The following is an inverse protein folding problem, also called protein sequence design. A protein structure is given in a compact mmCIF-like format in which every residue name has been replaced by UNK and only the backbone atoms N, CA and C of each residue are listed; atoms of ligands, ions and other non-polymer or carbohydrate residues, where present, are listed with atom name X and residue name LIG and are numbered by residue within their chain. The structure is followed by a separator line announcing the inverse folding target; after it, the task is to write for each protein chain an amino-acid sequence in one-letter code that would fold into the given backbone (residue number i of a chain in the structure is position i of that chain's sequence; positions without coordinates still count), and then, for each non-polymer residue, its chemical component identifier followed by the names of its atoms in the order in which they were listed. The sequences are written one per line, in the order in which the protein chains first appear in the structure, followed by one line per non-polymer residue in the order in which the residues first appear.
data_IF_665092704706
#
_entry.id   IF_665092704706
#
_cell.length_a   1.000
_cell.length_b   1.000
_cell.length_c   1.000
_cell.angle_alpha   90.00
_cell.angle_beta   90.00
_cell.angle_gamma   90.00
#
_symmetry.space_group_name_H-M   'P 1'
#
loop_
_entity.id
_entity.type
_entity.pdbx_description
1 polymer ?
#
# COMPACT_ATOMS: atom_id res chain seq x y z
N UNK A 1 -10.75 -7.03 33.86
CA UNK A 1 -9.65 -6.82 32.55
C UNK A 1 -9.63 -5.31 32.61
N UNK A 2 -8.28 -5.14 32.65
CA UNK A 2 -7.29 -3.63 33.42
C UNK A 2 -8.02 -2.91 31.90
N UNK A 3 -7.94 -1.51 32.15
CA UNK A 3 -8.00 -0.41 31.41
C UNK A 3 -6.91 0.02 30.94
N UNK A 4 -6.79 -0.12 29.64
CA UNK A 4 -5.23 0.17 29.24
C UNK A 4 -5.27 1.66 28.71
N UNK A 5 -4.57 2.20 29.21
CA UNK A 5 -4.31 3.65 28.11
C UNK A 5 -3.48 3.46 27.15
N UNK A 6 -3.87 4.13 26.21
CA UNK A 6 -3.09 4.49 25.15
C UNK A 6 -3.27 5.40 24.59
N UNK A 7 -2.49 6.43 23.83
CA UNK A 7 -2.92 7.91 23.11
C UNK A 7 -3.79 7.86 22.03
N UNK A 8 -4.72 8.70 22.46
CA UNK A 8 -5.81 9.02 22.01
C UNK A 8 -6.10 9.50 20.11
N UNK A 9 -4.79 9.15 19.66
CA UNK A 9 -4.49 9.69 18.37
C UNK A 9 -5.30 9.02 16.81
N UNK A 10 -5.15 7.80 17.74
CA UNK A 10 -5.94 6.73 16.51
C UNK A 10 -7.37 6.41 16.57
N UNK A 11 -7.72 5.79 15.26
CA UNK A 11 -8.97 5.96 14.77
C UNK A 11 -9.40 4.15 14.54
N UNK A 12 -10.36 3.88 14.98
CA UNK A 12 -10.75 2.32 15.09
C UNK A 12 -12.00 2.08 13.98
N UNK A 13 -11.28 1.31 12.67
CA UNK A 13 -12.84 1.14 11.53
C UNK A 13 -12.60 -0.32 11.93
N UNK A 14 -13.89 -0.59 12.24
CA UNK A 14 -13.84 -1.97 12.73
C UNK A 14 -14.68 -2.91 11.49
N UNK A 15 -13.84 -3.95 10.75
CA UNK A 15 -14.55 -4.53 9.70
C UNK A 15 -14.40 -5.98 10.67
N UNK A 16 -14.94 -7.06 9.49
CA UNK A 16 -15.61 -8.86 10.56
C UNK A 16 -14.52 -9.43 10.32
N UNK A 17 -13.20 -9.11 9.00
CA UNK A 17 -12.69 -9.49 8.74
C UNK A 17 -11.02 -8.44 8.82
N UNK A 18 -9.94 -9.37 8.41
CA UNK A 18 -8.78 -8.58 7.79
C UNK A 18 -8.88 -8.18 6.38
N UNK A 19 -9.33 -9.79 5.80
CA UNK A 19 -9.43 -9.92 4.15
C UNK A 19 -10.33 -8.86 3.77
N UNK A 20 -11.15 -7.98 4.36
CA UNK A 20 -11.86 -7.18 4.16
C UNK A 20 -11.67 -5.79 3.36
N UNK A 21 -9.79 -5.47 4.18
CA UNK A 21 -9.32 -4.45 3.53
C UNK A 21 -9.05 -4.57 2.37
N UNK A 22 -9.56 -3.57 1.52
CA UNK A 22 -9.07 -3.22 0.18
C UNK A 22 -7.39 -2.19 0.34
N UNK A 23 -6.74 -2.50 -0.38
CA UNK A 23 -5.65 -1.80 -0.42
C UNK A 23 -5.97 -0.14 -1.02
N UNK A 24 -7.28 0.13 -1.40
CA UNK A 24 -7.73 1.44 -2.13
C UNK A 24 -7.94 2.06 -0.62
N UNK A 25 -8.77 1.19 0.18
CA UNK A 25 -8.69 2.02 1.77
C UNK A 25 -8.05 2.36 2.76
N UNK A 26 -6.98 1.84 1.94
CA UNK A 26 -5.61 2.02 2.79
C UNK A 26 -5.25 3.42 1.93
N UNK A 27 -4.74 3.38 0.78
CA UNK A 27 -4.11 4.51 -0.03
C UNK A 27 -5.14 5.63 -0.02
N UNK A 28 -6.59 5.58 0.05
CA UNK A 28 -7.42 6.74 0.45
C UNK A 28 -7.03 7.18 2.03
N UNK A 29 -6.94 6.38 2.82
CA UNK A 29 -6.61 6.77 4.64
C UNK A 29 -5.78 7.81 4.41
N UNK A 30 -3.96 7.54 3.49
CA UNK A 30 -3.33 8.43 2.85
C UNK A 30 -3.58 9.78 2.65
N UNK A 31 -4.22 9.74 1.57
CA UNK A 31 -4.62 10.82 0.80
C UNK A 31 -5.41 11.58 1.83
N UNK A 32 -6.52 11.22 2.79
CA UNK A 32 -7.14 11.90 3.52
C UNK A 32 -6.04 12.49 4.42
N UNK A 33 -5.09 12.39 4.76
CA UNK A 33 -4.01 13.11 6.00
C UNK A 33 -3.68 12.12 6.76
N UNK A 34 -4.23 10.87 6.38
CA UNK A 34 -3.57 10.18 7.73
C UNK A 34 -2.12 9.50 7.89
N UNK A 35 -1.20 9.50 8.87
CA UNK A 35 0.23 9.63 9.14
C UNK A 35 0.56 7.81 8.95
N UNK A 36 -0.30 7.17 9.11
CA UNK A 36 -0.04 5.85 9.31
C UNK A 36 -1.75 4.87 9.68
N UNK A 37 -1.55 3.72 8.81
CA UNK A 37 -2.40 2.91 8.41
C UNK A 37 -1.97 1.19 9.17
N UNK A 38 -2.81 1.21 10.54
CA UNK A 38 -2.72 -0.28 10.92
C UNK A 38 -3.83 -1.40 10.86
N UNK A 39 -3.96 -2.78 10.09
CA UNK A 39 -4.40 -3.44 10.15
C UNK A 39 -4.17 -4.82 11.12
N UNK A 40 -5.00 -4.93 12.08
CA UNK A 40 -4.82 -5.76 12.62
C UNK A 40 -6.19 -7.12 12.19
N UNK A 41 -6.08 -8.43 12.40
CA UNK A 41 -6.53 -9.67 11.81
C UNK A 41 -5.96 -10.74 13.26
N UNK A 42 -6.75 -11.79 13.32
CA UNK A 42 -6.80 -12.88 13.63
C UNK A 42 -5.17 -14.08 13.54
N UNK A 43 -4.62 -14.33 14.47
CA UNK A 43 -3.13 -14.76 14.25
C UNK A 43 -3.69 -16.12 13.08
N UNK A 44 -2.41 -16.07 12.05
CA UNK A 44 -2.36 -16.60 10.29
C UNK A 44 -2.64 -18.33 11.25
N UNK A 45 -3.48 -18.96 10.27
CA UNK A 45 -3.94 -20.27 10.26
C UNK A 45 -5.53 -20.53 11.50
N UNK A 46 -5.60 -19.03 12.62
CA UNK A 46 -6.78 -18.63 13.03
C UNK A 46 -8.34 -18.08 12.51
N UNK A 47 -8.20 -18.11 11.33
CA UNK A 47 -8.98 -17.30 10.48
C UNK A 47 -10.53 -17.82 10.96
N UNK A 48 -11.47 -17.24 11.46
CA UNK A 48 -12.70 -17.41 10.98
C UNK A 48 -13.45 -18.05 10.19
N UNK A 49 -12.82 -16.80 8.88
CA UNK A 49 -13.53 -16.40 7.38
C UNK A 49 -12.13 -18.11 6.63
N UNK A 50 -11.59 -18.53 7.15
CA UNK A 50 -10.89 -19.84 6.91
C UNK A 50 -9.69 -19.21 6.13
N UNK A 51 -9.53 -17.85 5.23
CA UNK A 51 -8.23 -17.80 4.42
C UNK A 51 -8.38 -15.96 4.18
N UNK A 52 -9.04 -15.19 5.27
CA UNK A 52 -8.98 -13.62 4.55
C UNK A 52 -8.22 -13.33 5.41
N UNK A 53 -7.26 -13.80 6.55
CA UNK A 53 -6.15 -12.89 6.71
C UNK A 53 -4.79 -13.32 6.31
N UNK A 54 -5.04 -14.30 5.47
CA UNK A 54 -3.71 -14.83 4.26
C UNK A 54 -3.89 -13.50 3.18
N UNK A 55 -5.15 -13.32 2.92
CA UNK A 55 -5.51 -12.42 1.63
C UNK A 55 -5.00 -11.45 1.46
N UNK A 56 -5.18 -10.81 3.34
CA UNK A 56 -4.59 -9.32 3.65
C UNK A 56 -3.24 -8.85 3.41
N UNK A 57 -2.42 -10.76 3.55
CA UNK A 57 -1.25 -10.37 3.10
C UNK A 57 -0.45 -9.98 1.78
N UNK A 58 -1.37 -10.83 1.13
CA UNK A 58 -1.00 -10.06 -0.21
C UNK A 58 -1.39 -8.60 -0.22
N UNK A 59 -2.45 -8.31 0.30
CA UNK A 59 -2.84 -6.79 -0.04
C UNK A 59 -1.67 -5.82 0.95
N UNK A 60 -1.00 -6.50 2.06
CA UNK A 60 -0.34 -5.34 2.71
C UNK A 60 0.99 -5.42 1.83
N UNK A 61 1.63 -6.29 1.17
CA UNK A 61 2.70 -6.80 -0.11
C UNK A 61 2.48 -5.58 -0.81
N UNK A 62 1.58 -5.54 -1.43
CA UNK A 62 0.88 -4.64 -2.55
C UNK A 62 1.26 -3.18 -2.16
N UNK A 63 0.47 -3.23 -0.83
CA UNK A 63 0.63 -1.46 -0.09
C UNK A 63 1.94 -1.52 0.26
N UNK A 64 2.93 -2.32 1.08
CA UNK A 64 4.08 -1.43 0.94
C UNK A 64 5.03 -1.90 -0.24
N UNK A 65 5.03 -2.31 -1.13
CA UNK A 65 5.41 -1.72 -3.03
C UNK A 65 5.30 -0.56 -3.22
N UNK A 66 3.68 -0.34 -2.87
CA UNK A 66 2.81 1.01 -3.53
C UNK A 66 3.80 1.91 -3.18
N UNK A 67 3.73 2.37 -1.70
CA UNK A 67 4.23 3.51 -0.66
C UNK A 67 5.58 3.83 -1.07
N UNK A 68 6.40 2.74 -1.32
CA UNK A 68 7.74 2.88 -1.92
C UNK A 68 8.18 3.36 -3.30
N UNK A 69 7.06 3.00 -3.97
CA UNK A 69 6.89 3.27 -5.72
C UNK A 69 6.61 4.78 -5.50
N UNK A 70 5.73 5.74 -4.42
CA UNK A 70 5.89 6.89 -4.07
C UNK A 70 6.43 7.38 -3.53
N UNK A 71 7.40 7.21 -2.89
CA UNK A 71 8.57 7.43 -1.78
C UNK A 71 7.60 7.54 -0.53
N UNK A 72 7.25 7.34 -0.05
CA UNK A 72 6.41 7.40 0.93
C UNK A 72 7.20 5.71 2.09
N UNK A 73 7.89 5.99 3.38
CA UNK A 73 8.55 4.91 4.17
C UNK A 73 7.53 4.38 4.08
N UNK A 74 7.34 2.37 3.93
CA UNK A 74 6.86 1.32 4.03
C UNK A 74 6.20 1.17 5.82
N UNK A 75 7.30 1.41 6.22
CA UNK A 75 6.82 1.35 7.38
C UNK A 75 5.63 2.23 8.44
N UNK A 76 4.88 3.31 7.44
CA UNK A 76 3.87 3.64 7.48
C UNK A 76 2.47 2.89 7.44
N UNK A 77 3.24 2.13 6.97
CA UNK A 77 1.55 0.69 7.05
C UNK A 77 2.06 -0.46 7.77
N UNK A 78 0.90 -0.98 8.47
CA UNK A 78 1.77 -2.22 9.59
C UNK A 78 0.36 -3.29 9.44
N UNK A 79 0.93 -4.10 9.35
CA UNK A 79 -0.44 -5.69 9.41
C UNK A 79 0.20 -6.37 10.83
N UNK A 80 -0.91 -6.47 11.56
CA UNK A 80 -1.12 -7.35 12.72
C UNK A 80 -1.56 -8.35 13.38
N UNK A 81 -1.13 -9.44 13.77
CA UNK A 81 -1.64 -10.88 14.23
C UNK A 81 -1.77 -11.14 15.63
N UNK A 82 -3.00 -10.48 15.72
CA UNK A 82 -3.04 -10.88 17.82
C UNK A 82 -4.53 -11.19 17.81
N UNK A 83 -4.33 -12.48 18.84
CA UNK A 83 -5.68 -13.25 19.76
C UNK A 83 -6.28 -12.31 20.11
N UNK A 84 -8.12 -12.88 20.40
CA UNK A 84 -8.78 -12.00 21.03
C UNK A 84 -8.49 -12.04 22.31
N UNK A 85 -7.51 -13.37 23.00
CA UNK A 85 -7.27 -13.25 24.19
C UNK A 85 -5.66 -12.39 24.66
N UNK A 86 -5.37 -11.41 23.62
CA UNK A 86 -4.18 -10.70 24.00
C UNK A 86 -4.34 -9.70 24.02
N UNK A 87 -5.31 -8.78 24.24
CA UNK A 87 -5.45 -7.64 24.69
C UNK A 87 -4.39 -6.93 24.91
N UNK A 88 -3.70 -6.95 25.89
CA UNK A 88 -2.31 -6.46 26.46
C UNK A 88 -1.29 -6.48 25.08
N UNK A 89 -0.84 -7.22 24.64
CA UNK A 89 -0.02 -6.98 23.17
C UNK A 89 -0.60 -6.23 22.04
N UNK A 90 -1.87 -6.39 21.89
CA UNK A 90 -1.98 -5.19 20.71
C UNK A 90 -1.74 -3.89 21.17
N UNK A 91 -2.22 -3.50 22.67
CA UNK A 91 -1.83 -1.82 23.06
C UNK A 91 -0.03 -1.93 23.20
N UNK A 92 0.34 -2.87 23.04
CA UNK A 92 1.46 -2.40 22.75
C UNK A 92 1.62 -2.52 21.40
N UNK A 93 1.57 -3.19 20.51
CA UNK A 93 1.58 -2.99 19.66
C UNK A 93 1.37 -1.79 19.21
N UNK A 94 0.13 -0.74 18.56
CA UNK A 94 -0.10 0.51 18.78
C UNK A 94 0.56 1.11 19.50
N UNK A 95 1.02 1.00 20.71
CA UNK A 95 2.43 1.94 21.41
C UNK A 95 3.30 1.87 20.41
N UNK A 96 4.33 0.73 20.22
CA UNK A 96 5.14 0.57 19.33
C UNK A 96 5.28 1.21 18.13
N UNK A 97 4.32 1.04 17.06
CA UNK A 97 3.67 1.53 16.01
C UNK A 97 3.29 3.34 16.09
N UNK A 98 2.85 4.27 16.99
CA UNK A 98 2.80 5.24 17.35
C UNK A 98 3.89 5.78 17.40
N UNK A 99 5.08 5.10 18.21
CA UNK A 99 6.26 5.52 18.44
C UNK A 99 7.54 5.71 17.34
N UNK A 100 7.31 4.45 16.53
CA UNK A 100 7.90 4.54 14.91
C UNK A 100 7.21 5.51 14.22
N UNK A 101 5.85 5.91 14.25
CA UNK A 101 5.57 7.14 12.89
C UNK A 101 5.57 8.30 13.61
N UNK A 102 5.94 8.37 14.63
CA UNK A 102 6.66 9.71 15.55
C UNK A 102 8.02 9.98 14.89
N UNK A 103 8.54 9.07 15.24
CA UNK A 103 10.13 9.48 14.89
C UNK A 103 10.28 9.46 12.89
N UNK A 104 9.56 8.92 12.05
CA UNK A 104 9.14 8.91 10.99
C UNK A 104 8.79 10.65 11.20
N UNK A 105 7.94 11.08 11.15
CA UNK A 105 7.01 12.39 11.40
C UNK A 105 6.33 12.92 10.27
N UNK A 106 5.42 13.85 10.54
CA UNK A 106 3.89 14.28 9.71
C UNK A 106 3.95 13.15 7.95
N UNK A 107 3.28 13.19 7.96
CA UNK A 107 3.02 12.30 5.96
C UNK A 107 3.42 13.12 5.55
N UNK A 108 4.41 13.27 4.30
CA UNK A 108 5.15 13.85 3.00
C UNK A 108 6.33 14.67 3.84
N UNK A 109 5.94 15.32 5.02
CA UNK A 109 6.84 16.27 5.64
C UNK A 109 8.12 15.12 6.11
N UNK A 110 8.05 13.84 6.87
CA UNK A 110 9.02 12.81 7.12
C UNK A 110 9.64 12.66 6.06
N UNK A 111 9.39 12.68 4.84
CA UNK A 111 9.97 12.17 3.54
C UNK A 111 10.75 13.22 2.75
N UNK A 112 10.53 14.69 3.21
CA UNK A 112 10.69 15.61 2.91
C UNK A 112 10.53 16.05 1.00
N UNK A 113 8.99 15.65 1.41
CA UNK A 113 8.04 15.70 -0.39
C UNK A 113 7.40 17.01 0.38
N UNK A 114 7.45 18.10 -0.57
CA UNK A 114 5.94 19.28 -1.07
C UNK A 114 4.65 18.50 -1.23
N UNK A 115 3.62 19.54 -0.41
CA UNK A 115 2.48 19.16 -0.37
C UNK A 115 1.97 18.63 -1.79
N UNK A 116 2.34 19.36 -3.05
CA UNK A 116 1.84 19.11 -4.20
C UNK A 116 2.12 17.97 -4.74
N UNK A 117 3.56 17.50 -4.48
CA UNK A 117 4.51 16.44 -4.79
C UNK A 117 3.53 15.10 -3.96
N UNK A 118 3.57 15.54 -2.66
CA UNK A 118 2.80 14.39 -1.92
C UNK A 118 0.89 13.86 -2.54
N UNK A 119 0.60 15.27 -3.05
CA UNK A 119 -1.27 14.65 -2.92
C UNK A 119 -0.71 14.15 -4.63
N UNK A 120 -0.28 14.88 -5.68
CA UNK A 120 -0.13 14.07 -6.73
C UNK A 120 0.28 12.67 -7.17
N UNK A 121 1.14 11.96 -6.23
CA UNK A 121 1.53 10.72 -5.75
C UNK A 121 0.48 10.37 -5.40
N UNK A 122 -0.20 9.94 -4.42
CA UNK A 122 -1.15 10.29 -3.66
C UNK A 122 -2.33 9.57 -4.38
N UNK A 123 -2.62 10.50 -5.52
CA UNK A 123 -3.75 10.84 -6.25
C UNK A 123 -3.28 9.51 -7.41
N UNK A 124 -2.23 9.18 -7.55
CA UNK A 124 -1.96 8.18 -8.83
C UNK A 124 -1.67 7.05 -8.20
N UNK A 125 -1.58 6.71 -7.00
CA UNK A 125 -1.45 5.35 -6.30
C UNK A 125 -2.96 5.34 -5.84
N UNK A 126 -4.02 5.99 -5.55
CA UNK A 126 -5.39 5.74 -5.45
C UNK A 126 -5.83 4.74 -7.00
N UNK A 127 -5.42 5.90 -7.78
CA UNK A 127 -5.78 5.25 -9.15
C UNK A 127 -5.54 4.16 -9.89
N UNK A 128 -4.59 3.64 -9.12
CA UNK A 128 -3.42 2.30 -9.22
C UNK A 128 -4.06 1.49 -8.49
N UNK A 129 -4.89 1.86 -7.53
CA UNK A 129 -6.05 0.65 -6.82
C UNK A 129 -7.57 0.22 -7.17
N UNK A 130 -7.67 1.52 -8.32
CA UNK A 130 -9.18 1.64 -8.52
C UNK A 130 -8.70 0.79 -10.48
N UNK A 131 -7.56 0.61 -10.75
CA UNK A 131 -7.68 -0.19 -11.59
C UNK A 131 -8.19 -1.38 -12.02
N UNK A 132 -9.21 -2.42 -12.61
CA UNK A 132 -9.36 -3.42 -12.95
C UNK A 132 -8.27 -4.52 -12.90
N UNK A 133 -7.13 -4.22 -13.72
CA UNK A 133 -6.15 -5.41 -14.09
C UNK A 133 -5.62 -5.08 -12.97
N UNK A 134 -5.02 -4.43 -12.34
CA UNK A 134 -4.55 -4.75 -10.75
C UNK A 134 -5.30 -5.16 -9.87
N UNK A 135 -6.84 -4.89 -9.26
CA UNK A 135 -7.73 -5.91 -9.22
C UNK A 135 -7.59 -7.15 -9.43
N UNK A 136 -7.70 -7.59 -10.78
CA UNK A 136 -7.59 -8.79 -11.03
C UNK A 136 -6.43 -9.40 -11.06
N UNK A 137 -5.29 -8.98 -11.31
CA UNK A 137 -4.29 -9.81 -10.48
C UNK A 137 -3.91 -10.31 -9.00
N UNK A 138 -4.20 -9.20 -8.11
CA UNK A 138 -4.50 -9.23 -7.07
C UNK A 138 -5.30 -10.27 -6.60
N UNK A 139 -6.46 -10.37 -7.07
CA UNK A 139 -7.70 -11.54 -6.99
C UNK A 139 -7.08 -12.99 -7.54
N UNK A 140 -6.08 -13.06 -8.69
CA UNK A 140 -5.87 -14.10 -9.05
C UNK A 140 -4.45 -14.45 -8.10
N UNK A 141 -3.34 -13.57 -7.72
CA UNK A 141 -2.74 -14.08 -6.60
C UNK A 141 -3.14 -14.87 -5.45
N UNK A 142 -4.03 -14.10 -4.75
CA UNK A 142 -4.82 -15.05 -3.96
C UNK A 142 -5.44 -16.10 -4.12
N UNK A 143 -6.23 -16.55 -5.36
CA UNK A 143 -6.71 -17.77 -5.73
C UNK A 143 -5.38 -18.41 -5.80
N UNK A 144 -4.53 -18.38 -6.39
CA UNK A 144 -3.05 -19.18 -6.25
C UNK A 144 -2.47 -19.98 -5.27
N UNK A 145 -2.23 -18.80 -4.42
CA UNK A 145 -1.73 -19.28 -2.71
C UNK A 145 -2.69 -20.56 -2.50
N UNK A 146 -4.20 -19.86 -2.77
CA UNK A 146 -4.92 -20.38 -1.93
C UNK A 146 -5.02 -22.50 -2.52
N UNK A 147 -4.70 -21.79 -4.36
CA UNK A 147 -4.55 -23.32 -4.69
C UNK A 147 -3.39 -24.58 -4.09
N UNK A 148 -1.93 -23.61 -4.27
CA UNK A 148 -0.91 -24.32 -3.86
C UNK A 148 -1.22 -24.90 -1.86
N UNK A 149 -2.01 -24.13 -1.00
CA UNK A 149 -1.78 -23.86 0.15
C UNK A 149 -1.03 -23.76 0.85
N UNK A 150 0.41 -23.03 0.27
CA UNK A 150 1.79 -21.57 0.36
C UNK A 150 1.19 -20.19 1.12
N UNK A 151 1.36 -20.35 1.94
CA UNK A 151 0.89 -18.97 2.45
C UNK A 151 2.36 -18.82 3.04
N UNK A 152 3.28 -19.03 3.06
CA UNK A 152 4.33 -18.58 3.44
C UNK A 152 4.61 -17.16 3.15
N UNK A 153 5.25 -16.29 3.62
CA UNK A 153 5.46 -15.20 3.53
C UNK A 153 6.10 -14.83 2.69
N UNK A 154 7.72 -15.26 2.16
CA UNK A 154 8.26 -15.51 1.06
C UNK A 154 7.80 -15.90 -0.13
N UNK A 155 6.60 -17.01 0.08
CA UNK A 155 6.08 -17.10 -1.26
C UNK A 155 5.10 -16.12 -1.56
N UNK A 156 4.27 -15.33 -0.86
CA UNK A 156 3.66 -14.55 -0.99
C UNK A 156 4.49 -13.24 -1.92
N UNK A 157 5.75 -12.53 -0.86
CA UNK A 157 6.15 -11.85 -1.44
C UNK A 157 6.57 -11.81 -2.97
N UNK A 158 7.22 -13.12 -3.27
CA UNK A 158 7.82 -14.07 -4.69
C UNK A 158 6.51 -13.70 -5.46
N UNK A 159 5.33 -14.11 -5.62
CA UNK A 159 4.38 -13.75 -6.49
C UNK A 159 3.73 -12.52 -6.43
N UNK A 160 3.53 -11.46 -5.53
CA UNK A 160 3.85 -9.64 -5.29
C UNK A 160 4.94 -9.38 -6.76
N UNK A 161 5.98 -9.74 -6.00
CA UNK A 161 7.30 -9.15 -6.96
C UNK A 161 7.31 -9.58 -8.56
N UNK A 162 6.79 -10.73 -8.45
CA UNK A 162 6.69 -11.48 -10.19
C UNK A 162 5.51 -10.64 -11.09
N UNK A 163 4.27 -11.01 -10.28
CA UNK A 163 3.32 -10.61 -11.13
C UNK A 163 2.43 -9.11 -10.92
N UNK A 164 2.55 -8.47 -9.80
CA UNK A 164 2.01 -7.45 -9.36
C UNK A 164 2.77 -6.63 -9.57
N UNK A 165 4.22 -6.11 -9.29
CA UNK A 165 4.96 -5.42 -8.93
C UNK A 165 5.27 -4.30 -10.41
N UNK A 166 5.39 -4.91 -11.37
CA UNK A 166 5.68 -4.53 -12.57
C UNK A 166 4.17 -3.91 -13.38
N UNK A 167 3.03 -4.34 -12.64
CA UNK A 167 2.10 -4.13 -13.44
C UNK A 167 1.62 -2.56 -12.46
N UNK A 168 2.39 -2.45 -11.14
CA UNK A 168 1.30 -1.18 -10.26
C UNK A 168 2.58 -0.36 -11.01
N UNK A 169 4.14 -0.31 -11.18
CA UNK A 169 4.82 0.50 -11.41
C UNK A 169 4.13 0.84 -13.12
N UNK A 170 3.99 0.06 -13.61
CA UNK A 170 3.74 0.06 -15.17
C UNK A 170 2.44 1.29 -15.13
N UNK A 171 1.12 1.21 -14.43
CA UNK A 171 0.03 1.90 -14.42
C UNK A 171 0.34 2.92 -13.26
N UNK A 172 1.02 3.04 -12.76
CA UNK A 172 1.53 4.36 -12.02
C UNK A 172 2.53 5.28 -12.86
N UNK A 173 2.89 5.14 -13.79
CA UNK A 173 4.27 5.65 -14.08
C UNK A 173 3.08 6.46 -15.36
N UNK A 174 2.13 5.29 -15.93
CA UNK A 174 1.33 5.79 -17.38
C UNK A 174 0.53 6.79 -16.33
N UNK A 175 -0.22 6.48 -15.35
CA UNK A 175 -1.24 7.67 -14.86
C UNK A 175 -0.23 9.25 -14.07
N UNK A 176 0.87 8.76 -13.84
CA UNK A 176 1.97 9.72 -13.11
C UNK A 176 2.35 11.01 -14.83
N UNK A 177 2.78 10.05 -15.80
CA UNK A 177 3.18 10.59 -17.36
C UNK A 177 1.72 11.70 -17.80
N UNK A 178 0.69 10.88 -18.03
CA UNK A 178 -0.74 11.57 -18.41
C UNK A 178 -0.95 12.85 -17.80
N UNK A 179 -0.81 12.83 -15.83
CA UNK A 179 -1.45 14.06 -15.38
C UNK A 179 -0.25 14.98 -15.81
N UNK A 180 1.03 14.56 -15.29
CA UNK A 180 2.22 15.58 -15.80
C UNK A 180 1.98 16.33 -17.88
N UNK A 181 1.56 15.53 -18.33
CA UNK A 181 1.35 16.42 -19.63
C UNK A 181 0.21 16.85 -19.88
N UNK A 182 -0.82 16.94 -19.18
CA UNK A 182 -2.04 17.86 -19.45
C UNK A 182 -1.83 19.30 -19.52
N UNK A 183 -0.23 19.50 -18.50
CA UNK A 183 -0.11 20.92 -18.55
C UNK A 183 1.05 21.54 -19.84
N UNK A 184 0.87 20.44 -20.83
CA UNK A 184 1.48 20.65 -22.18
C UNK A 184 2.83 19.24 -21.93
N UNK A 185 3.63 19.92 -23.04
CA UNK A 185 4.64 19.11 -23.41
C UNK A 185 5.57 19.57 -22.51
N UNK A 186 6.34 18.46 -22.03
CA UNK A 186 7.49 18.24 -20.83
C UNK A 186 8.66 17.76 -21.18
N UNK A 187 9.86 17.83 -21.03
CA UNK A 187 11.25 17.31 -21.21
C UNK A 187 10.97 16.13 -20.78
N UNK A 188 11.96 15.10 -21.33
CA UNK A 188 12.09 13.34 -20.25
C UNK A 188 12.56 13.18 -18.91
N UNK A 189 13.51 14.21 -18.89
CA UNK A 189 14.46 14.84 -18.08
C UNK A 189 13.69 15.17 -16.80
N UNK A 190 12.53 16.51 -16.92
CA UNK A 190 11.37 16.57 -15.84
C UNK A 190 10.50 15.48 -15.45
N UNK A 191 10.12 14.80 -16.45
CA UNK A 191 9.39 13.82 -16.43
C UNK A 191 10.09 12.41 -15.28
N UNK A 192 11.37 12.14 -15.82
CA UNK A 192 12.20 11.56 -14.52
C UNK A 192 12.32 12.11 -13.19
N UNK A 193 12.50 13.33 -13.60
CA UNK A 193 12.89 13.62 -12.03
C UNK A 193 11.43 13.80 -11.58
N UNK A 194 10.48 13.98 -12.05
CA UNK A 194 8.85 13.97 -11.27
C UNK A 194 8.73 12.47 -10.66
N UNK A 195 8.90 11.39 -11.77
CA UNK A 195 8.16 10.16 -11.11
C UNK A 195 9.21 9.32 -10.79
N UNK A 196 10.13 9.51 -10.30
CA UNK A 196 11.66 8.91 -9.89
C UNK A 196 12.00 7.54 -10.91
N UNK A 197 11.20 7.66 -12.25
CA UNK A 197 11.55 6.58 -12.79
C UNK A 197 12.87 6.84 -13.85
N UNK A 198 12.98 5.63 -14.07
CA UNK A 198 14.62 4.98 -15.17
C UNK A 198 13.90 5.57 -16.71
N UNK A 199 14.94 6.35 -17.82
CA UNK A 199 14.37 6.43 -19.09
C UNK A 199 13.73 5.08 -20.00
N UNK A 200 14.68 3.64 -19.15
CA UNK A 200 14.04 2.56 -19.95
C UNK A 200 12.74 2.15 -19.60
N UNK A 201 12.48 2.85 -18.44
CA UNK A 201 11.25 2.11 -17.78
C UNK A 201 9.41 3.64 -18.69
N UNK A 202 10.50 4.65 -18.48
CA UNK A 202 9.44 5.73 -19.23
C UNK A 202 9.03 5.47 -21.13
N UNK A 203 10.50 5.29 -21.59
CA UNK A 203 10.50 5.21 -23.08
C UNK A 203 9.40 4.53 -23.98
N UNK A 204 9.11 3.41 -23.26
CA UNK A 204 7.51 2.55 -23.75
C UNK A 204 6.68 3.14 -23.54
N UNK A 205 6.20 3.86 -22.32
CA UNK A 205 4.93 4.52 -21.97
C UNK A 205 4.99 5.50 -22.92
N UNK A 206 5.74 6.47 -23.46
CA UNK A 206 5.76 7.56 -24.03
C UNK A 206 5.74 7.14 -25.43
N UNK A 207 6.19 6.26 -25.80
CA UNK A 207 6.24 5.48 -27.18
C UNK A 207 4.15 4.82 -27.71
N UNK A 208 3.82 4.63 -26.49
CA UNK A 208 2.68 4.08 -26.38
C UNK A 208 0.94 5.49 -26.85
N UNK A 209 1.83 6.58 -25.58
CA UNK A 209 1.25 7.56 -25.81
C UNK A 209 0.90 8.58 -26.93
N UNK A 210 2.18 8.39 -27.67
CA UNK A 210 1.92 9.11 -29.10
C UNK A 210 1.49 8.24 -29.91
N UNK A 211 1.18 7.31 -29.80
CA UNK A 211 0.48 5.97 -31.36
C UNK A 211 -1.05 6.17 -30.67
N UNK A 212 -1.63 6.51 -29.91
CA UNK A 212 -2.79 6.96 -29.04
C UNK A 212 -3.19 8.15 -29.56
#
# INVERSE_FOLDING_TARGET
MARQNYPPYHRVIRVMCSGRVDPLFVMEAFRNGVDAVMVGGCKLGECKYMEGNFQALVMGEMVWHLLRLIGLRAERFKLEWVSSAEPVKLVEDIKAFMRQIKEIGPLGIGEGLSEEDLEFRLQAAVSVCENMQVRTTFGQIAKELKKMQDFAIETIKQKVEEKLLPMLKNRLYEIEVKTLLQGGPKSLDFLMAKTGATEEELNPLLAKLIKS
#
